data_IF_346924091919
#
_entry.id   IF_346924091919
#
_cell.length_a   1.000
_cell.length_b   1.000
_cell.length_c   1.000
_cell.angle_alpha   90.00
_cell.angle_beta   90.00
_cell.angle_gamma   90.00
#
_symmetry.space_group_name_H-M   'P 1'
#
loop_
_entity.id
_entity.type
_entity.pdbx_description
1 polymer ?
#
# COMPACT_ATOMS: atom_id res chain seq x y z
N UNK A 1 15.93 3.38 -11.05
CA UNK A 1 15.74 2.30 -11.14
C UNK A 1 13.99 2.65 -11.36
N UNK A 2 13.42 1.89 -11.91
CA UNK A 2 11.75 1.06 -12.10
C UNK A 2 11.52 0.37 -11.17
N UNK A 3 10.62 0.48 -9.93
CA UNK A 3 10.35 0.38 -8.82
C UNK A 3 9.13 -1.12 -9.67
N UNK A 4 10.04 -2.57 -9.67
CA UNK A 4 8.58 -3.71 -10.21
C UNK A 4 7.90 -4.24 -9.26
N UNK A 5 8.18 -4.26 -7.98
CA UNK A 5 7.66 -4.44 -6.96
C UNK A 5 6.17 -3.60 -6.90
N UNK A 6 6.63 -2.10 -6.78
CA UNK A 6 5.54 -1.29 -6.64
C UNK A 6 4.50 -1.96 -7.64
N UNK A 7 4.92 -1.62 -9.05
CA UNK A 7 4.41 -1.91 -10.11
C UNK A 7 3.49 -3.19 -9.84
N UNK A 8 4.39 -4.26 -9.40
CA UNK A 8 3.34 -5.56 -9.06
C UNK A 8 2.21 -5.43 -8.57
N UNK A 9 2.88 -4.92 -7.14
CA UNK A 9 1.37 -4.37 -6.09
C UNK A 9 0.44 -3.60 -6.89
N UNK A 10 0.37 -2.63 -7.74
CA UNK A 10 -0.57 -1.90 -7.69
C UNK A 10 -1.14 -2.93 -9.18
N UNK A 11 -0.69 -3.12 -9.74
CA UNK A 11 -1.44 -4.00 -10.81
C UNK A 11 -2.09 -5.14 -10.00
N UNK A 12 -1.65 -5.84 -8.81
CA UNK A 12 -2.63 -7.17 -8.01
C UNK A 12 -3.60 -6.20 -7.38
N UNK A 13 -3.43 -5.02 -6.84
CA UNK A 13 -4.22 -4.17 -6.21
C UNK A 13 -5.68 -3.70 -7.23
N UNK A 14 -5.13 -3.57 -8.19
CA UNK A 14 -6.21 -3.21 -9.53
C UNK A 14 -6.89 -4.18 -9.75
N UNK A 15 -6.50 -5.41 -9.95
CA UNK A 15 -7.39 -6.55 -10.21
C UNK A 15 -8.04 -6.94 -9.12
N UNK A 16 -7.88 -6.60 -7.90
CA UNK A 16 -8.72 -6.93 -6.99
C UNK A 16 -9.80 -6.18 -6.49
N UNK A 17 -9.96 -5.00 -7.38
CA UNK A 17 -10.82 -3.71 -6.97
C UNK A 17 -11.98 -3.97 -7.60
N UNK A 18 -13.24 -3.87 -6.53
CA UNK A 18 -14.97 -4.19 -6.96
C UNK A 18 -15.17 -3.55 -8.06
N UNK A 19 -16.11 -3.49 -8.84
CA UNK A 19 -16.21 -2.73 -10.37
C UNK A 19 -16.95 -1.10 -9.81
N UNK A 20 -16.98 -0.99 -8.81
CA UNK A 20 -17.90 0.20 -8.75
C UNK A 20 -16.83 0.94 -7.59
N UNK A 21 -15.45 0.69 -7.73
CA UNK A 21 -14.32 1.60 -7.05
C UNK A 21 -14.47 3.09 -7.64
N UNK A 22 -13.78 4.07 -6.28
CA UNK A 22 -13.87 5.50 -6.73
C UNK A 22 -12.46 5.91 -6.28
N UNK A 23 -11.98 5.50 -5.45
CA UNK A 23 -10.45 5.72 -4.84
C UNK A 23 -10.29 4.09 -4.08
N UNK A 24 -9.44 3.57 -3.68
CA UNK A 24 -8.32 2.77 -2.85
C UNK A 24 -7.45 3.27 -1.72
N UNK A 25 -7.23 2.69 -0.57
CA UNK A 25 -6.21 3.22 -0.22
C UNK A 25 -5.14 2.03 0.49
N UNK A 26 -4.19 1.62 0.42
CA UNK A 26 -3.51 0.33 0.68
C UNK A 26 -2.30 1.19 2.13
N UNK A 27 -2.66 0.63 3.42
CA UNK A 27 -1.50 0.92 4.24
C UNK A 27 -0.67 -0.24 4.65
N UNK A 28 0.40 -0.52 4.27
CA UNK A 28 1.26 -1.47 4.94
C UNK A 28 2.10 -1.03 6.31
N UNK A 29 2.47 -1.63 7.17
CA UNK A 29 3.20 -1.37 8.20
C UNK A 29 3.93 -2.37 8.51
N UNK A 30 5.22 -2.31 8.59
CA UNK A 30 6.14 -3.38 9.37
C UNK A 30 7.24 -2.37 10.52
N UNK A 31 7.16 -2.51 11.83
CA UNK A 31 7.67 -2.21 12.59
C UNK A 31 8.28 -3.10 13.87
N UNK A 32 9.03 -3.36 14.34
CA UNK A 32 9.40 -4.39 15.29
C UNK A 32 8.87 -5.68 15.57
N UNK A 33 8.90 -6.27 14.55
CA UNK A 33 8.53 -7.64 13.74
C UNK A 33 6.85 -8.26 13.59
N UNK A 34 6.70 -6.68 14.37
CA UNK A 34 5.08 -6.87 13.29
C UNK A 34 4.63 -6.79 11.84
N UNK A 35 3.75 -6.58 11.27
CA UNK A 35 3.08 -6.65 10.20
C UNK A 35 1.88 -6.23 10.33
N UNK A 36 1.56 -5.10 9.85
CA UNK A 36 -0.11 -4.73 9.60
C UNK A 36 -0.45 -4.43 8.03
N UNK A 37 -1.89 -4.99 7.76
CA UNK A 37 -2.14 -4.64 6.35
C UNK A 37 -3.53 -4.02 6.31
N UNK A 38 -3.61 -2.89 6.09
CA UNK A 38 -4.97 -2.30 5.98
C UNK A 38 -5.41 -2.14 4.29
N UNK A 39 -6.63 -2.71 4.22
CA UNK A 39 -6.96 -2.24 2.61
C UNK A 39 -8.52 -1.96 2.40
N UNK A 40 -8.89 -0.52 2.07
CA UNK A 40 -9.98 -0.65 2.02
C UNK A 40 -10.23 0.73 0.62
N UNK A 41 -11.32 0.71 0.24
CA UNK A 41 -11.97 1.38 -1.14
C UNK A 41 -12.88 2.24 -0.81
N UNK A 42 -13.38 3.27 -1.50
CA UNK A 42 -14.68 3.77 -1.57
C UNK A 42 -15.23 3.99 -2.91
N UNK A 43 -16.52 3.88 -3.03
CA UNK A 43 -17.18 3.66 -4.80
C UNK A 43 -17.41 4.83 -4.63
N UNK A 44 -18.29 5.15 -6.08
CA UNK A 44 -18.55 6.27 -6.40
C UNK A 44 -19.47 7.38 -5.78
N UNK A 45 -19.99 6.68 -5.23
CA UNK A 45 -21.57 7.06 -4.76
C UNK A 45 -21.69 7.04 -3.29
N UNK A 46 -20.91 6.48 -2.77
CA UNK A 46 -20.27 6.95 -1.37
C UNK A 46 -19.17 7.45 -0.68
N UNK A 47 -19.80 7.95 0.49
CA UNK A 47 -18.49 8.61 1.54
C UNK A 47 -17.63 7.42 2.04
N UNK A 48 -18.21 6.39 2.83
CA UNK A 48 -17.66 5.45 3.43
C UNK A 48 -16.64 4.70 2.82
N UNK A 49 -15.93 4.29 3.34
CA UNK A 49 -14.61 3.29 3.63
C UNK A 49 -15.05 1.97 4.00
N UNK A 50 -14.87 1.16 2.70
CA UNK A 50 -14.96 -0.32 2.46
C UNK A 50 -14.16 -1.00 2.60
N UNK A 51 -13.85 -2.51 3.35
CA UNK A 51 -12.80 -3.16 3.17
C UNK A 51 -12.91 -3.97 2.22
N UNK A 52 -11.88 -4.38 1.31
CA UNK A 52 -11.78 -5.31 0.32
C UNK A 52 -10.68 -6.06 0.42
N UNK A 53 -9.86 -7.30 0.20
CA UNK A 53 -8.84 -8.11 0.02
C UNK A 53 -8.27 -7.44 -1.37
N UNK A 54 -7.26 -7.06 -1.35
CA UNK A 54 -6.61 -6.46 -2.76
C UNK A 54 -5.49 -7.77 -3.01
N UNK A 55 -5.29 -8.98 -2.43
CA UNK A 55 -4.31 -9.98 -2.46
C UNK A 55 -3.77 -10.30 -1.01
N UNK A 56 -3.80 -9.75 0.10
CA UNK A 56 -3.66 -10.29 1.21
C UNK A 56 -2.19 -10.50 1.44
N UNK A 57 -2.07 -11.97 1.67
CA UNK A 57 -0.32 -12.30 2.05
C UNK A 57 0.78 -12.62 0.31
N UNK A 58 -0.03 -12.29 -0.76
CA UNK A 58 0.82 -12.00 -1.90
C UNK A 58 1.06 -10.13 -1.68
N UNK A 59 0.33 -9.69 -1.17
CA UNK A 59 0.57 -8.23 -1.29
C UNK A 59 1.64 -8.24 -0.37
N UNK A 60 1.14 -8.28 0.85
CA UNK A 60 2.10 -8.38 2.02
C UNK A 60 3.51 -8.72 1.56
N UNK A 61 4.16 -9.88 1.01
CA UNK A 61 5.12 -10.65 0.62
C UNK A 61 5.99 -9.73 -0.30
N UNK A 62 5.03 -8.90 -1.37
CA UNK A 62 5.88 -8.24 -2.19
C UNK A 62 6.36 -6.88 -1.81
N UNK A 63 5.53 -6.24 -0.38
CA UNK A 63 5.48 -4.73 -0.01
C UNK A 63 7.08 -5.29 1.10
N UNK A 64 6.92 -6.54 1.64
CA UNK A 64 7.97 -6.69 2.61
C UNK A 64 9.57 -6.98 1.53
N UNK A 65 9.10 -7.69 0.41
CA UNK A 65 10.66 -7.91 -0.60
C UNK A 65 10.87 -6.20 -0.84
N UNK A 66 9.81 -5.43 -1.44
CA UNK A 66 10.38 -3.93 -1.79
C UNK A 66 10.89 -3.25 -0.69
N UNK A 67 10.81 -3.25 0.44
CA UNK A 67 11.17 -2.78 1.92
C UNK A 67 12.32 -3.34 2.18
N UNK A 68 12.64 -4.75 1.86
CA UNK A 68 14.18 -5.81 1.72
C UNK A 68 15.24 -5.18 0.68
N UNK A 69 14.69 -4.31 -0.23
CA UNK A 69 15.30 -4.32 -1.74
C UNK A 69 15.60 -2.62 -1.88
N UNK A 70 14.58 -2.02 -1.11
CA UNK A 70 14.70 -0.42 -1.20
C UNK A 70 15.26 0.24 -0.15
N UNK A 71 16.27 -0.77 0.76
CA UNK A 71 17.28 -0.08 1.74
C UNK A 71 18.08 0.56 1.32
N UNK A 72 18.49 0.66 0.35
CA UNK A 72 19.65 1.21 -0.73
C UNK A 72 19.86 2.85 -0.70
N UNK A 73 18.83 3.67 -0.17
CA UNK A 73 19.08 4.86 0.22
C UNK A 73 18.69 5.64 1.25
N UNK A 74 20.24 5.24 2.33
CA UNK A 74 20.27 5.86 3.23
C UNK A 74 19.48 5.06 4.47
N UNK A 75 20.45 3.89 5.04
CA UNK A 75 20.32 3.37 6.26
C UNK A 75 19.04 2.35 6.90
N UNK A 76 18.00 3.67 6.57
CA UNK A 76 17.44 2.72 7.42
C UNK A 76 15.29 2.29 6.11
N UNK A 77 15.13 1.22 6.63
CA UNK A 77 13.89 0.83 6.09
C UNK A 77 12.84 1.69 6.53
N UNK A 78 12.04 1.70 5.30
CA UNK A 78 10.85 2.24 5.66
C UNK A 78 9.96 1.43 6.85
N UNK A 79 9.44 2.22 7.22
CA UNK A 79 8.22 1.42 8.54
C UNK A 79 6.41 1.64 7.87
N UNK A 80 6.34 2.26 6.85
CA UNK A 80 4.78 2.09 6.23
C UNK A 80 5.24 2.45 5.07
N UNK A 81 4.38 2.10 4.38
CA UNK A 81 3.53 2.04 2.92
C UNK A 81 2.43 2.57 2.70
N UNK A 82 2.09 3.67 1.88
CA UNK A 82 0.72 4.18 1.70
C UNK A 82 0.48 3.94 -0.27
N UNK A 83 -0.36 3.55 -0.61
CA UNK A 83 -0.87 3.30 -1.87
C UNK A 83 -2.01 3.80 -2.42
N UNK A 84 -2.00 4.86 -2.52
CA UNK A 84 -3.53 5.17 -3.38
C UNK A 84 -3.78 5.45 -4.51
N UNK A 85 -4.87 4.84 -5.07
CA UNK A 85 -5.08 4.73 -6.66
C UNK A 85 -6.75 5.31 -6.36
N UNK A 86 -7.10 6.24 -7.13
CA UNK A 86 -8.21 6.96 -7.70
C UNK A 86 -8.58 6.78 -9.25
N UNK A 87 -9.40 6.57 -9.54
CA UNK A 87 -10.08 6.07 -11.32
C UNK A 87 -9.83 7.64 -11.76
N UNK A 88 -9.34 7.37 -13.11
CA UNK A 88 -8.49 8.76 -13.35
C UNK A 88 -7.28 9.31 -13.29
N UNK A 89 -6.91 8.59 -12.38
CA UNK A 89 -5.76 9.54 -11.38
C UNK A 89 -4.29 8.82 -11.58
N UNK A 90 -3.23 9.12 -11.84
CA UNK A 90 -1.99 8.27 -11.23
C UNK A 90 -1.94 8.39 -10.10
N UNK A 91 -1.56 6.67 -9.78
CA UNK A 91 -1.03 6.15 -8.40
C UNK A 91 0.32 6.99 -7.55
N UNK A 92 -0.37 7.11 -6.28
CA UNK A 92 0.37 7.64 -5.37
C UNK A 92 0.77 7.01 -4.50
N UNK A 93 1.98 6.81 -4.02
CA UNK A 93 2.89 6.23 -3.23
C UNK A 93 3.88 7.27 -2.05
N UNK A 94 3.28 6.89 -0.81
CA UNK A 94 3.84 7.51 -0.18
C UNK A 94 4.71 7.04 1.08
N UNK A 95 5.58 7.04 1.75
CA UNK A 95 6.53 6.32 2.45
C UNK A 95 6.62 6.89 3.72
N UNK A 96 6.71 6.42 4.96
CA UNK A 96 7.20 6.43 6.31
C UNK A 96 8.10 6.31 6.98
N UNK A 97 8.82 6.76 7.75
CA UNK A 97 9.88 6.48 8.50
C UNK A 97 9.64 6.30 10.05
N UNK A 98 10.29 5.57 10.81
CA UNK A 98 10.01 5.76 12.45
C UNK A 98 9.30 5.03 12.84
N UNK A 99 8.94 4.89 14.45
CA UNK A 99 7.21 4.30 14.99
C UNK A 99 5.85 4.82 14.37
N UNK A 100 5.71 3.58 13.24
CA UNK A 100 3.95 4.20 12.90
C UNK A 100 3.25 4.42 14.18
N UNK A 101 3.55 4.28 15.19
CA UNK A 101 2.60 4.83 16.17
C UNK A 101 2.50 6.31 16.32
N UNK A 102 3.58 6.86 16.28
CA UNK A 102 3.94 8.43 16.40
C UNK A 102 3.20 9.30 14.95
N UNK A 103 1.87 8.87 14.97
CA UNK A 103 1.33 9.96 14.55
C UNK A 103 1.72 12.28 14.24
N UNK A 104 2.42 12.68 14.32
CA UNK A 104 2.17 13.84 14.09
C UNK A 104 1.33 14.45 13.74
#
# INVERSE_FOLDING_TARGET
MHNIEIESALKLISANLPVDWLKNEILYRSFDGAIDLTERYQKNNSDDWEAFDAGGFDLMDILDRHRDESGDHGTEKWTQIRLSMRKGALPEVTYGYGDPKILY
#
